data_IF_037446863418
#
_entry.id   IF_037446863418
#
_cell.length_a   1.000
_cell.length_b   1.000
_cell.length_c   1.000
_cell.angle_alpha   90.00
_cell.angle_beta   90.00
_cell.angle_gamma   90.00
#
_symmetry.space_group_name_H-M   'P 1'
#
loop_
_entity.id
_entity.type
_entity.pdbx_description
1 polymer ?
#
# COMPACT_ATOMS: atom_id res chain seq x y z
N UNK A 1 19.97 10.05 20.60
CA UNK A 1 19.21 9.73 20.35
C UNK A 1 19.33 8.98 18.99
N UNK A 2 19.55 9.52 17.98
CA UNK A 2 19.93 9.18 16.68
C UNK A 2 20.03 8.14 16.10
N UNK A 3 21.54 7.61 16.93
CA UNK A 3 21.70 6.01 16.64
C UNK A 3 20.70 5.32 17.10
N UNK A 4 19.77 6.13 18.59
CA UNK A 4 19.21 4.47 18.53
C UNK A 4 17.55 4.20 17.79
N UNK A 5 17.34 5.90 17.18
CA UNK A 5 16.18 6.13 16.16
C UNK A 5 16.67 5.29 14.95
N UNK A 6 18.14 5.08 14.70
CA UNK A 6 18.65 4.19 13.49
C UNK A 6 18.13 2.78 13.46
N UNK A 7 18.61 2.26 14.74
CA UNK A 7 18.89 1.10 15.14
C UNK A 7 17.03 0.34 15.15
N UNK A 8 15.98 1.27 15.77
CA UNK A 8 14.86 1.32 15.92
C UNK A 8 14.47 0.50 14.48
N UNK A 9 14.93 1.82 13.22
CA UNK A 9 14.52 1.91 11.96
C UNK A 9 14.53 0.57 11.42
N UNK A 10 16.41 0.15 11.91
CA UNK A 10 16.48 -1.61 11.22
C UNK A 10 15.80 -2.67 11.79
N UNK A 11 15.25 -2.32 13.12
CA UNK A 11 13.98 -3.53 14.13
C UNK A 11 13.27 -3.37 12.70
N UNK A 12 12.26 -2.44 12.76
CA UNK A 12 11.04 -2.42 12.28
C UNK A 12 11.42 -2.90 10.54
N UNK A 13 12.29 -2.95 9.93
CA UNK A 13 12.70 -3.28 8.91
C UNK A 13 13.00 -4.97 9.03
N UNK A 14 13.50 -4.98 9.55
CA UNK A 14 14.28 -6.49 9.68
C UNK A 14 13.19 -7.52 10.51
N UNK A 15 13.21 -6.95 12.06
CA UNK A 15 12.07 -8.16 12.88
C UNK A 15 11.18 -9.28 12.66
N UNK A 16 10.12 -8.40 11.95
CA UNK A 16 8.98 -9.30 11.20
C UNK A 16 9.16 -10.50 9.82
N UNK A 17 10.62 -10.26 9.35
CA UNK A 17 11.15 -11.13 8.33
C UNK A 17 11.63 -12.52 9.07
N UNK A 18 12.09 -12.45 10.53
CA UNK A 18 12.64 -13.10 10.77
C UNK A 18 11.90 -14.02 12.24
N UNK A 19 11.01 -12.73 12.58
CA UNK A 19 10.52 -13.46 14.04
C UNK A 19 9.01 -13.18 13.59
N UNK A 20 8.62 -14.97 13.40
CA UNK A 20 6.54 -15.44 13.15
C UNK A 20 5.68 -14.62 14.45
N UNK A 21 6.21 -13.96 15.68
CA UNK A 21 5.45 -13.86 16.58
C UNK A 21 5.39 -12.34 16.25
N UNK A 22 6.23 -11.12 16.13
CA UNK A 22 6.00 -10.52 15.41
C UNK A 22 5.20 -10.35 14.02
N UNK A 23 5.71 -10.86 13.10
CA UNK A 23 5.11 -11.21 11.63
C UNK A 23 3.37 -11.44 11.80
N UNK A 24 2.77 -12.14 13.19
CA UNK A 24 1.78 -12.77 13.02
C UNK A 24 1.07 -11.25 13.71
N UNK A 25 1.63 -10.47 14.32
CA UNK A 25 1.10 -8.97 15.13
C UNK A 25 1.42 -8.10 14.62
N UNK A 26 1.61 -7.69 13.54
CA UNK A 26 2.47 -6.43 13.09
C UNK A 26 2.32 -5.29 13.67
N UNK A 27 0.74 -4.77 13.80
CA UNK A 27 0.04 -4.15 14.31
C UNK A 27 0.31 -3.77 15.84
N UNK A 28 0.42 -4.58 16.40
CA UNK A 28 1.07 -4.26 17.62
C UNK A 28 2.00 -3.96 17.88
N UNK A 29 3.40 -4.87 17.16
CA UNK A 29 4.62 -4.33 17.17
C UNK A 29 4.77 -2.68 16.73
N UNK A 30 4.56 -2.63 15.38
CA UNK A 30 4.82 -1.59 14.75
C UNK A 30 3.87 -0.17 15.55
N UNK A 31 3.04 -0.58 16.54
CA UNK A 31 2.67 0.22 17.50
C UNK A 31 3.60 0.45 19.02
N UNK A 32 4.10 -0.57 19.39
CA UNK A 32 5.11 -0.34 20.39
C UNK A 32 6.67 0.19 20.00
N UNK A 33 6.93 -0.02 18.51
CA UNK A 33 7.85 0.93 18.06
C UNK A 33 8.10 2.13 17.74
N UNK A 34 6.50 2.48 17.14
CA UNK A 34 6.17 3.92 17.18
C UNK A 34 6.29 4.58 18.68
N UNK A 35 5.52 4.14 19.94
CA UNK A 35 5.76 4.52 20.69
C UNK A 35 7.46 4.97 21.61
N UNK A 36 8.24 4.20 20.99
CA UNK A 36 9.32 3.44 21.24
C UNK A 36 10.11 4.97 20.45
N UNK A 37 9.40 5.11 19.32
CA UNK A 37 10.56 6.30 18.29
C UNK A 37 10.16 7.47 18.70
N UNK A 38 8.55 7.93 19.15
CA UNK A 38 7.95 9.08 19.62
C UNK A 38 8.85 9.54 21.23
N UNK A 39 9.36 8.86 21.72
CA UNK A 39 9.31 8.61 23.16
C UNK A 39 11.02 9.00 23.19
N UNK A 40 11.44 8.78 22.42
CA UNK A 40 13.10 8.80 22.17
C UNK A 40 13.48 9.93 21.36
N UNK A 41 12.25 10.46 21.11
CA UNK A 41 12.43 11.75 19.71
C UNK A 41 12.02 12.63 20.60
N UNK A 42 11.56 12.62 22.28
CA UNK A 42 10.83 13.64 22.74
C UNK A 42 9.32 13.92 22.39
N UNK A 43 9.05 13.10 21.07
CA UNK A 43 7.73 13.85 20.77
C UNK A 43 6.51 13.15 21.21
N UNK A 44 6.83 12.17 22.34
CA UNK A 44 5.70 12.02 22.83
C UNK A 44 5.06 12.70 24.43
N UNK A 45 4.39 13.68 24.01
CA UNK A 45 4.02 14.84 24.83
C UNK A 45 2.62 14.41 24.96
N UNK A 46 1.47 15.37 25.51
CA UNK A 46 0.43 15.26 25.27
C UNK A 46 -0.14 16.07 24.54
N UNK A 47 0.23 17.22 24.22
CA UNK A 47 -0.19 17.88 22.68
C UNK A 47 0.13 17.09 21.11
N UNK A 48 1.23 16.44 21.38
CA UNK A 48 1.35 15.67 19.91
C UNK A 48 0.53 14.50 20.39
N UNK A 49 0.15 13.61 21.18
CA UNK A 49 -0.74 12.65 21.12
C UNK A 49 -2.08 12.98 20.68
N UNK A 50 -2.51 14.40 21.22
CA UNK A 50 -4.20 14.57 21.39
C UNK A 50 -4.09 15.20 19.52
N UNK A 51 -2.64 15.64 18.93
CA UNK A 51 -2.37 16.08 17.47
C UNK A 51 -3.44 14.53 16.60
N UNK A 52 -2.40 13.36 17.13
CA UNK A 52 -2.55 12.04 16.45
C UNK A 52 -4.14 11.53 16.54
N UNK A 53 -5.10 12.01 17.79
CA UNK A 53 -6.34 11.27 17.67
C UNK A 53 -7.16 12.49 17.43
N UNK A 54 -6.77 13.38 16.79
CA UNK A 54 -7.80 14.29 16.12
C UNK A 54 -7.50 14.45 14.69
N UNK A 55 -6.25 13.77 14.15
CA UNK A 55 -6.19 13.27 12.78
C UNK A 55 -7.77 12.85 12.14
N UNK A 56 -8.48 13.14 11.45
CA UNK A 56 -9.77 12.59 10.83
C UNK A 56 -9.57 11.76 9.79
N UNK A 57 -8.07 11.38 9.13
CA UNK A 57 -7.97 10.30 8.53
C UNK A 57 -7.73 9.41 9.05
N UNK A 58 -7.48 9.26 10.44
CA UNK A 58 -7.84 8.02 11.46
C UNK A 58 -9.04 7.46 11.75
N UNK A 59 -10.33 8.07 11.46
CA UNK A 59 -11.50 7.87 11.68
C UNK A 59 -11.96 7.89 10.60
N UNK A 60 -12.19 7.81 9.21
CA UNK A 60 -12.08 7.66 8.06
C UNK A 60 -11.95 6.48 7.62
N UNK A 61 -10.60 6.33 7.40
CA UNK A 61 -10.30 4.87 7.36
C UNK A 61 -10.95 3.94 7.90
N UNK A 62 -10.40 4.08 9.65
CA UNK A 62 -11.14 3.09 10.28
C UNK A 62 -12.77 2.53 9.78
N UNK A 63 -13.62 3.65 9.74
CA UNK A 63 -14.90 4.08 9.36
C UNK A 63 -15.32 2.92 7.87
N UNK A 64 -14.29 3.55 7.18
CA UNK A 64 -14.46 2.84 5.84
C UNK A 64 -14.27 1.76 5.71
N UNK A 65 -13.05 0.95 6.32
CA UNK A 65 -12.76 -0.28 6.58
C UNK A 65 -13.92 -1.32 7.32
N UNK A 66 -14.58 -0.45 8.32
CA UNK A 66 -16.00 -1.46 8.60
C UNK A 66 -17.29 -1.27 7.94
N UNK A 67 -17.60 0.31 6.99
CA UNK A 67 -18.18 0.07 6.04
C UNK A 67 -18.54 -0.80 5.10
N UNK A 68 -17.48 -0.72 4.55
CA UNK A 68 -17.21 -1.45 3.25
C UNK A 68 -17.31 -2.91 3.67
N UNK A 69 -16.81 -3.59 4.96
CA UNK A 69 -16.47 -5.12 5.21
C UNK A 69 -17.87 -5.59 5.37
N UNK A 70 -19.29 -4.34 6.20
CA UNK A 70 -20.00 -4.23 5.67
C UNK A 70 -20.99 -5.06 5.17
N UNK A 71 -21.06 -3.82 3.77
CA UNK A 71 -21.45 -3.71 2.81
C UNK A 71 -20.89 -5.23 1.98
N UNK A 72 -20.29 -5.18 2.22
CA UNK A 72 -19.32 -6.61 1.11
C UNK A 72 -20.18 -7.96 1.80
N UNK A 73 -20.09 -7.83 3.20
CA UNK A 73 -21.01 -9.25 4.27
C UNK A 73 -22.09 -9.39 3.42
N UNK A 74 -23.19 -8.10 3.10
CA UNK A 74 -24.94 -8.15 2.18
C UNK A 74 -24.42 -8.92 0.55
N UNK A 75 -23.58 -7.80 0.28
CA UNK A 75 -23.34 -8.04 -1.35
C UNK A 75 -22.46 -9.05 -1.86
N UNK A 76 -22.12 -10.09 -0.87
CA UNK A 76 -21.13 -10.79 -1.06
C UNK A 76 -21.49 -12.07 -2.16
N UNK A 77 -23.28 -12.58 -2.11
CA UNK A 77 -23.67 -13.46 -2.97
C UNK A 77 -24.02 -13.20 -4.78
N UNK A 78 -23.97 -11.65 -4.66
CA UNK A 78 -24.21 -10.64 -5.64
C UNK A 78 -22.61 -10.70 -6.56
N UNK A 79 -21.82 -10.62 -5.69
CA UNK A 79 -20.32 -10.43 -6.03
C UNK A 79 -19.65 -11.84 -6.70
N UNK A 80 -20.07 -12.78 -6.08
CA UNK A 80 -20.15 -14.16 -6.14
C UNK A 80 -20.76 -14.65 -7.61
N UNK A 81 -21.66 -14.10 -8.06
CA UNK A 81 -22.43 -14.76 -8.92
C UNK A 81 -22.14 -14.17 -10.10
N UNK A 82 -21.46 -12.45 -9.72
CA UNK A 82 -21.50 -11.32 -11.19
C UNK A 82 -19.62 -12.19 -11.39
N UNK A 83 -18.98 -12.86 -10.74
CA UNK A 83 -17.57 -13.27 -10.96
C UNK A 83 -17.82 -14.29 -11.57
N UNK A 84 -18.57 -15.27 -11.13
CA UNK A 84 -18.98 -16.49 -11.95
C UNK A 84 -19.46 -16.01 -13.39
N UNK A 85 -20.38 -15.04 -13.18
CA UNK A 85 -21.07 -15.20 -14.84
C UNK A 85 -19.85 -14.14 -15.93
N UNK A 86 -19.07 -13.70 -15.20
CA UNK A 86 -17.57 -13.14 -16.04
C UNK A 86 -16.85 -14.14 -16.48
N UNK A 87 -16.55 -14.84 -15.59
CA UNK A 87 -15.79 -16.40 -15.62
C UNK A 87 -16.19 -17.46 -16.98
N UNK A 88 -17.85 -16.98 -17.37
CA UNK A 88 -18.34 -17.86 -18.40
C UNK A 88 -17.84 -17.14 -19.84
N UNK A 89 -17.41 -16.31 -19.81
CA UNK A 89 -17.05 -15.41 -20.99
C UNK A 89 -15.92 -14.94 -20.88
N UNK A 90 -15.38 -14.30 -19.93
CA UNK A 90 -13.71 -14.01 -20.02
C UNK A 90 -12.66 -15.32 -19.15
N UNK A 91 -11.61 -15.01 -19.80
CA UNK A 91 -10.25 -16.13 -19.20
C UNK A 91 -9.96 -15.33 -17.39
N UNK A 92 -9.57 -16.27 -16.91
CA UNK A 92 -8.78 -15.90 -15.86
C UNK A 92 -8.02 -14.73 -15.70
N UNK A 93 -7.12 -14.59 -16.85
CA UNK A 93 -6.11 -14.10 -17.01
C UNK A 93 -6.41 -12.30 -17.10
N UNK A 94 -7.85 -12.52 -17.79
CA UNK A 94 -8.16 -11.43 -18.60
C UNK A 94 -9.12 -10.51 -17.27
N UNK A 95 -9.35 -11.49 -16.40
CA UNK A 95 -10.39 -10.88 -15.61
C UNK A 95 -9.34 -10.28 -14.52
N UNK A 96 -8.24 -10.84 -13.96
CA UNK A 96 -6.95 -10.43 -13.51
C UNK A 96 -6.53 -8.89 -13.76
N UNK A 97 -6.45 -9.15 -15.42
CA UNK A 97 -6.04 -8.07 -16.18
C UNK A 97 -7.03 -6.56 -15.42
N UNK A 98 -7.46 -7.08 -16.43
CA UNK A 98 -8.92 -6.20 -16.21
C UNK A 98 -9.54 -5.32 -14.80
N UNK A 99 -9.00 -6.31 -13.21
CA UNK A 99 -9.17 -6.15 -12.15
C UNK A 99 -7.91 -5.26 -12.04
N UNK A 100 -6.68 -5.92 -11.76
CA UNK A 100 -5.32 -4.64 -11.29
C UNK A 100 -5.75 -3.65 -12.24
N UNK A 101 -5.86 -3.03 -13.88
CA UNK A 101 -6.30 -1.97 -14.13
C UNK A 101 -7.27 -1.01 -13.75
N UNK A 102 -7.87 -1.46 -14.10
CA UNK A 102 -9.25 -0.69 -13.34
C UNK A 102 -9.38 -0.37 -11.95
N UNK A 103 -8.77 -1.12 -10.67
CA UNK A 103 -8.93 -0.43 -9.58
C UNK A 103 -8.16 0.30 -9.63
N UNK A 104 -6.52 0.08 -10.15
CA UNK A 104 -5.55 1.45 -10.36
C UNK A 104 -6.01 2.48 -10.76
N UNK A 105 -6.73 2.75 -11.82
CA UNK A 105 -6.86 3.73 -12.48
C UNK A 105 -8.22 4.47 -11.72
N UNK A 106 -8.89 3.79 -11.19
CA UNK A 106 -9.89 4.18 -10.61
C UNK A 106 -9.76 4.53 -9.31
N UNK A 107 -8.56 4.27 -8.50
CA UNK A 107 -8.34 4.72 -7.18
C UNK A 107 -8.01 5.69 -6.72
N UNK A 108 -7.48 6.83 -7.73
CA UNK A 108 -7.18 8.28 -7.68
C UNK A 108 -9.21 8.89 -7.66
N UNK A 109 -10.10 8.29 -7.86
CA UNK A 109 -11.37 8.76 -7.78
C UNK A 109 -12.26 8.58 -6.39
N UNK A 110 -12.00 7.27 -6.11
CA UNK A 110 -12.42 6.37 -4.92
C UNK A 110 -11.41 6.08 -3.17
N UNK A 111 -10.17 6.75 -3.97
CA UNK A 111 -9.12 6.72 -2.53
C UNK A 111 -8.85 4.83 -2.47
N UNK A 112 -7.32 4.97 -2.32
CA UNK A 112 -6.46 3.85 -2.34
C UNK A 112 -7.14 2.65 -1.44
N UNK A 113 -7.66 3.27 -0.36
CA UNK A 113 -8.14 2.47 1.13
C UNK A 113 -9.71 1.43 0.09
N UNK A 114 -10.64 2.38 -0.33
CA UNK A 114 -11.74 2.03 -0.96
C UNK A 114 -11.25 0.95 -2.40
N UNK A 115 -10.64 0.81 -2.76
CA UNK A 115 -10.28 0.54 -3.70
C UNK A 115 -9.43 -1.12 -3.58
N UNK A 116 -8.45 -1.28 -2.42
CA UNK A 116 -8.13 -1.72 -1.59
C UNK A 116 -9.01 -3.22 -0.83
N UNK A 117 -9.84 -2.33 -0.41
CA UNK A 117 -10.81 -3.19 0.05
C UNK A 117 -11.45 -3.65 -0.81
N UNK A 118 -12.17 -3.44 -1.65
CA UNK A 118 -12.85 -4.01 -3.40
C UNK A 118 -12.34 -5.36 -3.79
N UNK A 119 -10.47 -5.00 -4.00
CA UNK A 119 -9.76 -6.23 -4.18
C UNK A 119 -9.50 -7.16 -3.48
N UNK A 120 -9.90 -7.00 -2.31
CA UNK A 120 -8.89 -8.07 -1.34
C UNK A 120 -10.73 -9.03 -1.69
N UNK A 121 -11.81 -8.49 -1.80
CA UNK A 121 -13.02 -8.68 -1.85
C UNK A 121 -13.25 -9.97 -2.90
N UNK A 122 -12.72 -9.42 -4.25
CA UNK A 122 -13.15 -9.82 -5.31
C UNK A 122 -11.75 -11.20 -5.38
N UNK A 123 -10.70 -10.60 -5.07
CA UNK A 123 -9.75 -11.99 -4.60
C UNK A 123 -10.09 -13.38 -3.67
N UNK A 124 -10.60 -13.00 -3.14
CA UNK A 124 -11.48 -13.89 -2.49
C UNK A 124 -11.78 -14.86 -2.71
N UNK A 125 -12.74 -14.78 -3.67
CA UNK A 125 -14.38 -15.20 -4.33
C UNK A 125 -13.44 -15.69 -6.04
N UNK A 126 -12.17 -14.93 -6.11
CA UNK A 126 -11.67 -15.43 -7.53
C UNK A 126 -11.16 -16.85 -7.12
N UNK A 127 -10.92 -17.69 -8.74
CA UNK A 127 -10.75 -19.47 -8.32
C UNK A 127 -8.64 -19.35 -8.65
N UNK A 128 -8.23 -18.78 -7.71
CA UNK A 128 -6.65 -18.29 -7.67
C UNK A 128 -6.37 -19.40 -6.39
N UNK A 129 -5.30 -20.13 -6.76
CA UNK A 129 -4.53 -20.69 -5.82
C UNK A 129 -3.98 -20.01 -4.77
N UNK A 130 -3.72 -19.89 -3.25
CA UNK A 130 -2.82 -19.57 -2.92
C UNK A 130 -1.83 -18.13 -3.16
N UNK A 131 -0.90 -19.34 -4.16
CA UNK A 131 0.38 -18.17 -4.52
C UNK A 131 0.12 -16.77 -5.34
N UNK A 132 -0.81 -17.69 -6.36
CA UNK A 132 -1.62 -16.58 -7.35
C UNK A 132 -2.22 -15.36 -6.28
N UNK A 133 -3.16 -16.11 -5.43
CA UNK A 133 -3.48 -15.24 -4.93
C UNK A 133 -2.62 -13.69 -4.11
N UNK A 134 -1.70 -15.06 -3.38
CA UNK A 134 -0.69 -13.34 -3.09
C UNK A 134 -0.09 -12.96 -4.02
N UNK A 135 0.10 -13.06 -5.10
CA UNK A 135 0.66 -12.08 -6.51
C UNK A 135 0.01 -11.48 -7.29
N UNK A 136 -1.31 -11.46 -7.27
CA UNK A 136 -1.96 -10.46 -8.07
C UNK A 136 -1.90 -9.58 -7.03
N UNK A 137 -2.65 -10.34 -5.83
CA UNK A 137 -2.42 -8.99 -4.20
C UNK A 137 -1.75 -7.87 -4.52
N UNK A 138 -0.22 -8.12 -4.38
CA UNK A 138 0.47 -7.73 -3.91
C UNK A 138 0.77 -6.56 -5.64
N UNK A 139 0.70 -7.28 -7.38
CA UNK A 139 0.52 -6.32 -8.14
C UNK A 139 -0.05 -5.34 -8.36
N UNK A 140 -1.60 -5.86 -8.05
CA UNK A 140 -2.76 -4.85 -7.70
C UNK A 140 -2.59 -3.83 -6.71
N UNK A 141 -1.78 -4.30 -5.36
CA UNK A 141 -1.75 -3.16 -4.62
C UNK A 141 -0.29 -2.03 -5.26
N UNK A 142 0.49 -2.23 -5.77
CA UNK A 142 1.35 -1.35 -6.37
C UNK A 142 0.63 -0.66 -7.56
N UNK A 143 -0.18 -1.19 -8.21
CA UNK A 143 -0.80 -0.59 -9.35
C UNK A 143 -2.51 0.69 -8.66
N UNK A 144 -2.95 -0.22 -7.00
CA UNK A 144 -3.53 0.59 -6.76
C UNK A 144 -2.47 2.44 -6.25
N UNK A 145 -1.45 2.28 -5.54
CA UNK A 145 -1.16 3.05 -5.27
C UNK A 145 -0.23 4.27 -6.56
N UNK A 146 0.31 2.95 -7.54
CA UNK A 146 0.77 4.19 -8.67
C UNK A 146 -0.66 4.98 -9.35
N UNK A 147 -1.85 4.46 -9.61
CA UNK A 147 -2.81 4.96 -9.46
C UNK A 147 -3.47 6.48 -8.52
N UNK A 148 -3.43 5.51 -7.28
CA UNK A 148 -4.23 6.92 -6.48
C UNK A 148 -3.38 8.07 -6.36
N UNK A 149 -2.60 7.74 -6.41
CA UNK A 149 -1.00 9.64 -6.70
C UNK A 149 -1.72 10.85 -7.46
N UNK A 150 -3.13 10.00 -8.91
CA UNK A 150 -2.93 11.27 -9.94
C UNK A 150 -3.78 12.39 -9.25
N UNK A 151 -4.90 12.11 -8.01
CA UNK A 151 -5.32 12.76 -7.37
C UNK A 151 -4.99 13.22 -6.27
N UNK A 152 -5.28 14.17 -5.46
CA UNK A 152 -5.56 14.03 -3.99
C UNK A 152 -6.20 13.83 -3.29
N UNK A 153 -7.17 13.19 -3.90
CA UNK A 153 -8.39 12.14 -3.25
C UNK A 153 -7.90 10.98 -3.30
N UNK A 154 -6.93 10.21 -3.92
CA UNK A 154 -6.65 8.57 -3.99
C UNK A 154 -6.00 8.33 -3.42
N UNK A 155 -4.66 9.20 -2.36
CA UNK A 155 -4.08 8.88 -1.30
C UNK A 155 -3.31 10.04 -0.60
N UNK A 156 -3.20 9.86 1.05
CA UNK A 156 -2.58 10.94 1.39
C UNK A 156 -1.12 11.97 0.99
N UNK A 157 -0.46 11.08 0.64
CA UNK A 157 0.92 11.22 -0.35
C UNK A 157 0.62 12.14 -0.68
N UNK A 158 -0.50 12.29 -2.34
CA UNK A 158 -0.71 13.07 -3.29
C UNK A 158 -1.52 14.34 -2.48
N UNK A 159 -2.42 13.98 -1.23
CA UNK A 159 -2.89 15.40 -0.32
C UNK A 159 -1.87 16.52 0.20
N UNK A 160 -0.81 15.52 0.82
CA UNK A 160 0.24 16.24 1.01
C UNK A 160 1.30 17.03 0.67
N UNK A 161 1.62 16.38 -0.73
CA UNK A 161 2.36 17.08 -1.81
C UNK A 161 1.64 18.21 -2.41
N UNK A 162 0.47 17.85 -2.72
CA UNK A 162 -0.44 19.15 -3.49
C UNK A 162 -0.54 20.43 -2.50
N UNK A 163 -0.97 20.23 -0.88
CA UNK A 163 -0.96 20.54 -0.24
C UNK A 163 0.18 21.75 0.38
N UNK A 164 1.42 20.69 0.05
CA UNK A 164 2.79 21.66 0.93
C UNK A 164 3.25 22.01 -0.29
N UNK A 165 3.31 22.08 -2.03
CA UNK A 165 3.62 22.75 -2.98
C UNK A 165 2.85 24.30 -3.39
N UNK A 166 1.51 24.10 -2.55
CA UNK A 166 0.53 24.67 -3.22
C UNK A 166 -0.25 24.86 -4.55
N UNK A 167 -0.26 23.45 -4.67
CA UNK A 167 -0.52 23.05 -6.52
C UNK A 167 -2.01 22.93 -6.61
N UNK A 168 -2.66 23.17 -7.65
CA UNK A 168 -3.54 22.97 -7.73
C UNK A 168 -4.26 21.42 -8.28
N UNK A 169 -5.69 21.00 -7.71
CA UNK A 169 -6.04 19.87 -7.77
C UNK A 169 -5.16 18.31 -8.74
N UNK A 170 -5.47 18.96 -9.59
CA UNK A 170 -4.77 18.53 -11.61
C UNK A 170 -3.28 18.09 -11.78
N UNK A 171 -2.82 18.47 -10.50
CA UNK A 171 -1.16 18.74 -10.69
C UNK A 171 0.00 17.40 -10.49
N UNK A 172 -0.68 16.82 -9.23
CA UNK A 172 0.13 15.06 -10.08
C UNK A 172 -0.72 14.25 -10.84
N UNK A 173 -1.69 14.61 -11.41
CA UNK A 173 -1.61 13.87 -12.88
C UNK A 173 -1.15 14.54 -13.96
N UNK A 174 -0.74 15.85 -14.14
CA UNK A 174 0.01 16.53 -14.96
C UNK A 174 1.40 15.95 -14.92
N UNK A 175 1.99 15.71 -13.40
CA UNK A 175 3.14 15.71 -13.56
C UNK A 175 3.68 14.15 -13.40
N UNK A 176 2.79 13.05 -12.68
CA UNK A 176 2.83 11.76 -12.56
C UNK A 176 1.77 10.64 -13.81
N UNK A 177 1.09 11.21 -14.31
CA UNK A 177 -0.31 10.70 -15.10
C UNK A 177 0.54 9.77 -16.54
N UNK A 178 1.32 10.20 -17.00
CA UNK A 178 2.13 9.29 -18.10
C UNK A 178 2.99 7.98 -17.51
N UNK A 179 3.48 8.37 -16.47
CA UNK A 179 4.27 7.00 -16.04
C UNK A 179 3.40 6.41 -15.03
N UNK A 180 2.29 6.39 -14.16
CA UNK A 180 1.59 6.10 -13.53
C UNK A 180 0.38 4.95 -14.33
N UNK A 181 -0.06 6.03 -15.53
CA UNK A 181 -1.29 4.94 -15.85
C UNK A 181 -0.19 3.41 -16.77
N UNK A 182 0.89 4.31 -17.43
CA UNK A 182 1.76 3.25 -18.19
C UNK A 182 2.23 1.97 -17.19
N UNK A 183 2.88 2.32 -16.03
CA UNK A 183 3.26 1.63 -14.90
C UNK A 183 1.72 0.63 -14.69
N UNK A 184 0.64 1.00 -14.15
CA UNK A 184 -0.97 0.15 -13.85
C UNK A 184 -0.76 -0.68 -14.94
N UNK A 185 -1.07 -0.08 -16.43
CA UNK A 185 -1.21 -1.31 -17.72
C UNK A 185 0.03 -2.49 -17.50
N UNK A 186 1.24 -1.83 -17.34
CA UNK A 186 2.05 -2.89 -17.24
C UNK A 186 2.04 -3.80 -16.28
N UNK A 187 1.48 -3.55 -15.02
CA UNK A 187 1.28 -4.20 -13.52
C UNK A 187 0.20 -5.19 -14.30
N UNK A 188 -0.53 -4.75 -14.60
CA UNK A 188 -1.90 -5.44 -14.96
C UNK A 188 -1.61 -6.62 -16.16
N UNK A 189 -0.42 -6.21 -17.53
CA UNK A 189 0.00 -7.42 -18.23
C UNK A 189 0.75 -8.36 -17.07
N UNK A 190 1.56 -7.84 -16.46
CA UNK A 190 2.11 -8.77 -15.44
C UNK A 190 1.77 -9.81 -14.57
N UNK A 191 0.31 -8.98 -13.82
CA UNK A 191 -0.52 -9.97 -13.12
C UNK A 191 -1.00 -10.85 -14.44
N UNK A 192 -1.32 -11.21 -15.32
CA UNK A 192 -1.78 -12.05 -16.18
C UNK A 192 -0.15 -13.22 -16.06
N UNK A 193 0.62 -13.04 -15.95
CA UNK A 193 1.38 -14.12 -15.73
C UNK A 193 1.48 -14.91 -14.22
N UNK A 194 1.05 -14.27 -13.68
CA UNK A 194 0.73 -14.61 -12.34
C UNK A 194 -0.36 -15.50 -11.72
N UNK A 195 -1.41 -15.96 -13.11
CA UNK A 195 -2.35 -16.48 -13.05
C UNK A 195 -2.25 -17.74 -14.07
N UNK A 196 -2.30 -18.95 -12.99
CA UNK A 196 -2.28 -20.55 -13.71
C UNK A 196 -3.20 -20.92 -14.74
N UNK A 197 -2.53 -21.01 -15.91
CA UNK A 197 -3.76 -21.37 -17.27
C UNK A 197 -4.97 -22.59 -16.52
N UNK A 198 -4.57 -23.59 -15.97
CA UNK A 198 -5.03 -24.49 -15.96
C UNK A 198 -5.88 -24.82 -14.36
N UNK A 199 -6.24 -23.09 -13.85
CA UNK A 199 -6.90 -22.95 -13.10
C UNK A 199 -8.49 -23.75 -12.92
N UNK A 200 -8.91 -23.84 -13.87
CA UNK A 200 -10.57 -24.93 -13.86
C UNK A 200 -10.28 -26.37 -13.12
N UNK A 201 -9.25 -27.10 -13.72
CA UNK A 201 -8.71 -28.18 -13.21
C UNK A 201 -8.16 -28.40 -11.55
N UNK A 202 -7.69 -27.46 -11.29
CA UNK A 202 -7.67 -27.34 -9.69
C UNK A 202 -8.79 -26.88 -8.83
N UNK A 203 -9.21 -25.96 -9.42
CA UNK A 203 -10.14 -25.94 -9.11
C UNK A 203 -11.57 -26.61 -8.69
N UNK A 204 -11.86 -27.16 -9.74
CA UNK A 204 -12.87 -29.10 -9.70
C UNK A 204 -12.58 -30.06 -8.92
N UNK A 205 -10.92 -30.17 -8.51
CA UNK A 205 -10.55 -31.10 -8.04
C UNK A 205 -10.62 -30.78 -5.94
N UNK A 206 -10.64 -29.37 -5.95
CA UNK A 206 -11.01 -28.92 -4.38
C UNK A 206 -12.38 -28.91 -3.91
N UNK A 207 -13.24 -28.99 -4.89
CA UNK A 207 -15.14 -28.97 -4.69
C UNK A 207 -15.71 -29.63 -3.56
N UNK A 208 -14.39 -30.90 -3.42
CA UNK A 208 -15.30 -32.05 -2.44
C UNK A 208 -15.52 -31.57 -0.91
N UNK A 209 -14.93 -30.55 -0.68
CA UNK A 209 -15.57 -29.93 0.09
C UNK A 209 -15.50 -28.27 -0.01
N UNK A 210 -16.74 -28.35 -0.38
CA UNK A 210 -17.91 -27.01 -0.20
C UNK A 210 -17.55 -26.20 1.48
N UNK A 211 -16.70 -25.79 1.95
CA UNK A 211 -16.72 -25.11 2.87
C UNK A 211 -17.03 -23.93 2.30
N UNK A 212 -18.49 -23.73 2.42
CA UNK A 212 -19.56 -22.57 2.69
C UNK A 212 -18.30 -21.46 3.38
N UNK A 213 -17.99 -20.33 2.90
CA UNK A 213 -17.00 -19.49 4.02
C UNK A 213 -18.53 -19.31 5.14
N UNK A 214 -18.30 -19.19 6.26
CA UNK A 214 -19.32 -18.57 7.45
C UNK A 214 -19.31 -17.44 7.18
N UNK A 215 -20.73 -17.06 6.61
CA UNK A 215 -20.54 -14.83 6.64
C UNK A 215 -19.88 -14.53 7.74
N UNK A 216 -18.82 -13.81 7.13
CA UNK A 216 -17.47 -12.91 7.95
C UNK A 216 -18.65 -12.34 9.76
N UNK A 217 -18.13 -13.13 10.76
CA UNK A 217 -18.94 -13.03 11.85
C UNK A 217 -19.00 -11.06 12.14
N UNK A 218 -19.63 -10.65 12.55
CA UNK A 218 -19.36 -9.50 13.00
C UNK A 218 -18.88 -9.01 13.85
N UNK A 219 -18.01 -10.06 15.10
CA UNK A 219 -17.12 -9.76 16.00
C UNK A 219 -15.88 -9.72 14.97
N UNK A 220 -15.35 -10.60 14.16
CA UNK A 220 -14.68 -10.91 13.37
C UNK A 220 -13.95 -9.01 12.16
N UNK A 221 -15.34 -9.05 12.13
CA UNK A 221 -14.93 -7.49 11.43
C UNK A 221 -14.78 -6.44 12.22
N UNK A 222 -15.36 -6.64 13.31
CA UNK A 222 -14.97 -5.26 14.89
C UNK A 222 -13.23 -5.78 15.19
N UNK A 223 -12.87 -6.88 15.48
CA UNK A 223 -11.57 -7.22 15.86
C UNK A 223 -10.28 -6.63 15.02
N UNK A 224 -10.88 -6.94 13.19
CA UNK A 224 -10.08 -6.43 12.08
C UNK A 224 -9.68 -5.43 11.88
N UNK A 225 -11.16 -4.75 12.02
CA UNK A 225 -11.25 -2.58 12.39
C UNK A 225 -10.42 -2.03 13.03
N UNK A 226 -10.52 -3.06 14.70
CA UNK A 226 -9.71 -2.36 15.88
C UNK A 226 -7.94 -2.74 15.17
N UNK A 227 -7.76 -3.57 14.53
CA UNK A 227 -6.22 -4.27 14.48
C UNK A 227 -5.81 -2.96 12.83
N UNK A 228 -6.62 -2.30 12.54
CA UNK A 228 -6.24 -1.37 11.53
C UNK A 228 -6.23 -0.11 12.04
N UNK A 229 -7.27 0.48 13.15
CA UNK A 229 -7.15 1.52 13.99
C UNK A 229 -5.71 1.57 14.14
N UNK A 230 -5.24 0.67 14.96
CA UNK A 230 -3.63 0.22 16.03
C UNK A 230 -2.88 0.56 14.79
N UNK A 231 -2.86 -0.14 13.99
CA UNK A 231 -2.04 0.25 12.40
C UNK A 231 -1.38 1.73 12.19
N UNK A 232 -3.09 2.50 11.91
CA UNK A 232 -2.80 3.56 11.84
C UNK A 232 -2.40 4.36 12.69
N UNK A 233 -2.53 4.16 14.15
CA UNK A 233 -1.97 5.41 15.40
C UNK A 233 -0.60 4.80 14.99
N UNK A 234 -0.30 3.88 14.79
CA UNK A 234 0.85 3.29 15.32
C UNK A 234 1.72 4.18 14.05
N UNK A 235 1.58 4.06 12.30
CA UNK A 235 2.57 4.93 11.36
C UNK A 235 2.31 6.32 12.08
N UNK A 236 1.47 6.64 12.69
CA UNK A 236 1.61 8.37 13.05
C UNK A 236 2.35 8.58 14.35
N UNK A 237 2.53 7.91 14.68
CA UNK A 237 3.96 8.06 16.25
C UNK A 237 5.08 7.61 15.80
N UNK A 238 5.15 6.74 14.49
CA UNK A 238 6.32 6.28 13.78
C UNK A 238 6.82 7.29 12.80
N UNK A 239 6.14 8.19 11.81
CA UNK A 239 6.00 9.29 11.23
C UNK A 239 6.99 10.59 11.85
N UNK A 240 5.79 10.74 13.48
CA UNK A 240 6.07 11.95 14.36
C UNK A 240 7.50 11.44 14.91
N UNK A 241 8.10 10.49 15.51
CA UNK A 241 9.39 10.09 16.19
C UNK A 241 10.51 9.90 14.71
N UNK A 242 10.22 9.70 14.07
CA UNK A 242 11.39 10.02 12.89
C UNK A 242 11.63 11.48 12.11
N UNK A 243 10.87 11.81 12.26
CA UNK A 243 11.03 13.26 11.90
C UNK A 243 11.68 14.13 12.10
N UNK A 244 12.45 13.81 13.09
CA UNK A 244 14.02 15.05 13.50
C UNK A 244 15.11 14.20 12.86
N UNK A 245 15.25 13.18 12.40
CA UNK A 245 16.26 11.92 11.46
C UNK A 245 16.23 12.94 10.20
N UNK A 246 14.55 12.97 9.70
CA UNK A 246 14.53 13.02 8.61
C UNK A 246 14.69 14.67 8.25
N UNK A 247 13.87 15.74 8.77
CA UNK A 247 14.55 16.92 8.62
C UNK A 247 16.02 17.40 8.92
N UNK A 248 17.12 16.46 9.21
CA UNK A 248 18.03 16.70 9.65
C UNK A 248 19.16 16.30 8.44
N UNK A 249 19.03 15.39 7.89
CA UNK A 249 19.59 14.53 6.89
C UNK A 249 19.52 14.61 5.26
N UNK A 250 18.02 14.36 5.04
CA UNK A 250 17.64 14.11 3.62
C UNK A 250 17.50 15.46 3.00
N UNK A 251 16.93 16.34 3.39
CA UNK A 251 16.73 17.67 2.14
C UNK A 251 17.77 17.58 1.26
N UNK A 252 19.42 17.57 1.81
CA UNK A 252 20.50 18.03 1.14
C UNK A 252 21.00 17.19 0.20
N UNK A 253 20.43 15.86 -0.01
CA UNK A 253 21.04 14.82 -0.89
C UNK A 253 20.70 14.85 -1.86
N UNK A 254 21.87 14.51 -3.22
CA UNK A 254 21.32 14.28 -4.45
C UNK A 254 20.96 14.01 -5.10
N UNK A 255 20.11 13.93 -6.32
CA UNK A 255 18.80 13.36 -6.77
C UNK A 255 18.48 11.52 -6.80
N UNK A 256 20.18 11.57 -7.28
CA UNK A 256 20.48 9.77 -7.45
C UNK A 256 20.31 9.26 -5.74
N UNK A 257 21.09 10.24 -5.15
CA UNK A 257 20.90 9.60 -3.62
C UNK A 257 19.68 9.50 -2.78
N UNK A 258 18.64 10.49 -4.14
CA UNK A 258 17.37 10.46 -2.91
C UNK A 258 16.70 9.87 -3.27
N UNK A 259 16.77 9.55 -4.71
CA UNK A 259 16.20 8.33 -5.34
C UNK A 259 16.22 6.72 -4.91
N UNK A 260 17.54 6.54 -4.62
CA UNK A 260 18.14 5.18 -4.21
C UNK A 260 17.42 4.98 -2.73
N UNK A 261 17.76 6.79 -1.82
CA UNK A 261 17.45 6.22 -0.04
C UNK A 261 15.95 5.72 0.03
N UNK A 262 14.99 6.75 -0.98
CA UNK A 262 13.58 6.39 -1.40
C UNK A 262 13.21 5.15 -1.08
N UNK A 263 14.13 3.60 -1.47
CA UNK A 263 13.93 2.60 -0.72
C UNK A 263 13.28 1.99 0.92
N UNK A 264 14.22 3.00 1.00
CA UNK A 264 13.70 3.07 2.72
C UNK A 264 11.82 3.51 3.09
N UNK A 265 11.00 4.05 1.74
CA UNK A 265 9.60 3.76 2.06
C UNK A 265 9.29 2.47 1.77
N UNK A 266 9.36 2.06 1.58
CA UNK A 266 9.40 0.16 1.93
C UNK A 266 9.10 0.06 3.27
N UNK A 267 9.63 0.51 3.99
CA UNK A 267 9.92 -0.01 5.59
C UNK A 267 8.63 1.33 6.13
N UNK A 268 9.23 2.27 5.41
CA UNK A 268 8.11 3.54 6.02
C UNK A 268 7.13 4.09 6.14
N UNK A 269 5.95 4.64 5.78
CA UNK A 269 5.03 5.09 5.33
C UNK A 269 5.58 6.04 4.02
N UNK A 270 4.62 6.16 3.01
CA UNK A 270 5.40 6.59 1.70
C UNK A 270 4.97 8.65 2.21
N UNK A 271 4.14 8.75 2.52
CA UNK A 271 3.31 9.80 2.81
C UNK A 271 4.14 10.53 3.90
N UNK A 272 4.38 10.33 4.69
CA UNK A 272 5.44 10.27 5.71
C UNK A 272 6.51 10.90 5.21
N UNK A 273 7.28 10.11 4.55
CA UNK A 273 8.39 10.81 3.81
C UNK A 273 8.76 11.39 2.59
N UNK A 274 7.07 11.31 2.35
CA UNK A 274 6.52 12.65 1.03
C UNK A 274 6.75 14.16 1.83
N UNK A 275 6.06 13.91 3.11
CA UNK A 275 5.80 15.37 4.14
C UNK A 275 7.19 15.86 4.66
N UNK A 276 7.99 14.81 4.70
CA UNK A 276 9.39 15.72 5.06
C UNK A 276 10.31 16.26 4.14
N UNK A 277 10.07 15.24 2.47
CA UNK A 277 11.31 15.52 1.70
C UNK A 277 10.74 16.23 0.57
N UNK A 278 9.90 16.74 0.25
CA UNK A 278 9.07 17.32 -1.06
C UNK A 278 9.35 18.69 -0.32
N UNK A 279 9.82 19.75 -1.02
CA UNK A 279 9.43 21.44 -0.88
C UNK A 279 9.49 21.67 -1.84
N UNK A 280 9.20 23.15 -1.86
CA UNK A 280 8.67 24.00 -2.85
C UNK A 280 10.31 24.44 -3.58
N UNK A 281 11.08 24.61 -2.85
CA UNK A 281 12.40 24.91 -3.32
C UNK A 281 12.85 23.85 -4.28
N UNK A 282 11.70 22.72 -4.23
CA UNK A 282 12.66 21.92 -5.49
C UNK A 282 12.42 21.79 -6.71
N UNK A 283 13.15 21.62 -7.85
CA UNK A 283 13.00 21.49 -8.62
C UNK A 283 11.94 20.29 -9.27
N UNK A 284 11.45 20.97 -11.04
CA UNK A 284 9.99 19.38 -10.92
C UNK A 284 11.10 17.71 -11.28
N UNK A 285 12.39 17.76 -12.03
CA UNK A 285 12.66 16.82 -11.65
C UNK A 285 13.29 15.59 -10.27
N UNK A 286 13.46 16.69 -9.50
CA UNK A 286 13.90 16.41 -8.11
C UNK A 286 12.31 15.46 -7.54
N UNK A 287 11.38 16.83 -7.69
CA UNK A 287 9.87 16.36 -7.24
C UNK A 287 9.53 15.11 -7.81
N UNK A 288 9.15 14.72 -8.70
CA UNK A 288 8.94 14.10 -9.63
C UNK A 288 9.76 12.56 -8.99
N UNK A 289 11.57 12.59 -9.35
CA UNK A 289 12.31 11.37 -8.75
C UNK A 289 12.05 10.60 -7.57
N UNK A 290 11.76 12.13 -6.39
CA UNK A 290 11.07 11.50 -5.18
C UNK A 290 10.04 10.52 -5.29
N UNK A 291 8.96 11.79 -5.99
CA UNK A 291 7.41 10.48 -5.84
C UNK A 291 7.38 9.30 -6.49
N UNK A 292 8.15 9.21 -7.74
CA UNK A 292 8.56 8.00 -8.44
C UNK A 292 9.42 6.73 -7.26
N UNK A 293 10.31 7.16 -6.80
CA UNK A 293 10.93 6.45 -6.18
C UNK A 293 10.15 5.66 -4.92
N UNK A 294 9.11 6.91 -4.01
CA UNK A 294 8.31 6.54 -2.82
C UNK A 294 7.29 5.46 -3.68
N UNK A 295 6.67 6.13 -4.47
CA UNK A 295 5.55 5.71 -5.16
C UNK A 295 5.65 3.89 -5.07
N UNK A 296 6.94 3.54 -5.28
CA UNK A 296 7.40 1.92 -6.43
C UNK A 296 7.77 1.50 -4.75
N UNK A 297 8.64 2.47 -4.47
CA UNK A 297 9.59 1.90 -2.91
C UNK A 297 8.20 1.13 -1.96
N UNK A 298 7.35 2.17 -1.85
CA UNK A 298 6.02 1.78 -0.98
C UNK A 298 5.61 0.70 -1.17
N UNK A 299 5.43 -0.04 -2.52
CA UNK A 299 5.04 -1.09 -2.89
C UNK A 299 5.25 -2.31 -2.55
N UNK A 300 6.98 -2.50 -1.80
CA UNK A 300 7.72 -3.18 -2.13
C UNK A 300 7.63 -4.14 -0.64
N UNK A 301 6.92 -3.52 0.52
CA UNK A 301 6.65 -4.30 1.61
C UNK A 301 5.36 -3.85 2.22
N UNK A 302 4.55 -4.71 3.03
CA UNK A 302 3.50 -4.52 3.39
C UNK A 302 3.23 -3.19 4.48
N UNK A 303 4.53 -2.51 4.98
CA UNK A 303 4.42 -1.09 5.72
C UNK A 303 3.82 0.02 4.59
N UNK A 304 5.11 0.10 3.53
CA UNK A 304 4.57 0.93 2.33
C UNK A 304 3.44 1.89 2.01
N UNK A 305 2.71 1.45 2.07
CA UNK A 305 1.67 1.88 1.62
C UNK A 305 -0.06 1.40 2.30
N UNK A 306 -0.59 2.55 2.68
CA UNK A 306 -2.11 1.71 2.96
C UNK A 306 -2.76 0.64 1.98
N UNK A 307 -2.98 0.74 0.94
CA UNK A 307 -3.64 -0.53 0.33
C UNK A 307 -2.85 -1.72 0.48
N UNK A 308 -1.35 -2.03 0.77
CA UNK A 308 -0.67 -3.02 1.02
C UNK A 308 -1.16 -3.46 2.46
N UNK A 309 -1.65 -2.63 3.18
CA UNK A 309 -1.67 -3.01 4.74
C UNK A 309 -2.97 -3.50 4.76
N UNK A 310 -4.33 -2.49 4.31
CA UNK A 310 -5.36 -3.59 4.34
C UNK A 310 -5.58 -4.85 3.67
N UNK A 311 -4.98 -5.04 2.44
CA UNK A 311 -5.05 -5.95 1.62
C UNK A 311 -4.08 -6.99 3.05
N UNK A 312 -3.22 -6.84 2.93
CA UNK A 312 -2.08 -7.80 4.02
C UNK A 312 -2.99 -8.53 5.01
N UNK A 313 -3.50 -7.71 5.65
CA UNK A 313 -4.29 -7.72 7.18
C UNK A 313 -5.59 -8.56 6.51
N UNK A 314 -6.17 -8.34 6.08
CA UNK A 314 -7.31 -9.17 5.50
C UNK A 314 -7.39 -10.30 4.96
N UNK A 315 -6.70 -10.65 3.75
CA UNK A 315 -6.11 -11.84 3.14
C UNK A 315 -5.08 -12.72 4.15
N UNK A 316 -4.69 -12.24 5.17
CA UNK A 316 -3.93 -12.57 5.88
C UNK A 316 -2.40 -13.03 5.20
N UNK A 317 -1.53 -12.20 4.52
CA UNK A 317 -0.48 -12.18 3.44
C UNK A 317 0.52 -11.76 4.70
N UNK A 318 1.73 -12.33 4.89
CA UNK A 318 2.88 -12.27 5.72
C UNK A 318 3.67 -11.38 5.44
N UNK A 319 4.07 -10.71 6.08
CA UNK A 319 5.55 -9.71 5.79
C UNK A 319 6.41 -10.72 4.51
N UNK A 320 6.48 -11.36 4.94
CA UNK A 320 7.64 -12.61 4.08
C UNK A 320 7.17 -12.72 2.74
N UNK A 321 5.94 -13.06 3.09
CA UNK A 321 5.02 -14.25 1.42
C UNK A 321 4.84 -12.34 0.51
N UNK A 322 4.86 -10.94 1.05
CA UNK A 322 4.98 -9.90 0.28
C UNK A 322 6.20 -9.66 0.04
N UNK A 323 6.94 -9.31 0.63
CA UNK A 323 8.06 -9.23 0.26
C UNK A 323 8.85 -10.05 -0.86
N UNK A 324 8.55 -11.42 -0.84
CA UNK A 324 9.06 -12.39 -2.40
C UNK A 324 8.99 -12.25 -3.61
N UNK A 325 7.63 -10.81 -3.98
CA UNK A 325 6.77 -10.78 -4.72
C UNK A 325 7.10 -9.26 -4.91
N UNK A 326 6.82 -8.56 -3.85
CA UNK A 326 7.15 -7.35 -3.73
C UNK A 326 8.61 -6.45 -4.35
N UNK A 327 9.31 -7.26 -3.28
CA UNK A 327 10.74 -6.56 -3.54
C UNK A 327 11.22 -6.60 -4.85
N UNK A 328 10.58 -7.95 -5.52
CA UNK A 328 11.66 -7.61 -6.81
C UNK A 328 10.96 -7.46 -7.97
N UNK A 329 9.50 -7.03 -7.50
CA UNK A 329 8.70 -6.03 -8.63
C UNK A 329 8.90 -4.23 -8.34
N UNK A 330 9.27 -4.46 -7.52
CA UNK A 330 9.45 -2.58 -7.19
C UNK A 330 11.00 -2.66 -7.69
N UNK A 331 11.90 -3.40 -7.46
CA UNK A 331 13.35 -3.46 -8.18
C UNK A 331 14.04 -3.28 -9.67
N UNK A 332 12.38 -3.97 -10.23
CA UNK A 332 12.33 -3.83 -11.95
C UNK A 332 11.83 -2.57 -11.86
N UNK A 333 10.64 -2.11 -11.28
CA UNK A 333 9.78 -0.69 -11.31
C UNK A 333 10.70 0.45 -11.25
N UNK A 334 12.19 0.39 -10.04
CA UNK A 334 12.44 1.40 -9.90
C UNK A 334 13.44 1.66 -10.60
N UNK A 335 14.27 0.26 -11.26
CA UNK A 335 15.30 0.31 -12.44
C UNK A 335 15.06 0.70 -13.84
N UNK A 336 13.71 0.67 -13.86
CA UNK A 336 12.81 1.29 -15.08
C UNK A 336 12.73 2.57 -15.00
N UNK A 337 12.13 3.11 -14.31
CA UNK A 337 11.86 4.44 -14.01
C UNK A 337 13.23 5.11 -13.87
N UNK A 338 14.09 4.67 -13.67
CA UNK A 338 15.20 5.55 -13.27
C UNK A 338 16.27 5.92 -14.37
N UNK A 339 15.98 4.48 -15.49
CA UNK A 339 16.33 4.88 -16.98
C UNK A 339 15.51 6.07 -17.62
N UNK A 340 14.06 5.96 -17.80
CA UNK A 340 12.89 6.54 -18.24
C UNK A 340 13.54 8.17 -17.69
N UNK A 341 13.75 8.43 -16.51
CA UNK A 341 13.73 10.06 -16.01
C UNK A 341 15.30 10.65 -16.54
N UNK A 342 16.35 9.34 -15.70
CA UNK A 342 17.50 10.14 -16.10
C UNK A 342 18.61 9.84 -17.22
N UNK A 343 18.07 9.08 -17.93
CA UNK A 343 18.45 8.65 -19.56
C UNK A 343 18.11 8.69 -20.47
N UNK A 344 16.43 8.32 -20.79
CA UNK A 344 15.87 9.28 -21.81
C UNK A 344 15.23 10.36 -21.59
N UNK A 345 15.13 10.96 -20.08
CA UNK A 345 14.47 12.25 -20.14
C UNK A 345 13.46 12.31 -20.76
N UNK A 346 12.42 11.70 -20.38
CA UNK A 346 11.16 11.59 -20.50
C UNK A 346 10.55 11.76 -19.36
#
# INVERSE_FOLDING_TARGET
MLLVLIILFILIAVLPLFVKQVEQNVEIFLLIMGIAAAAVSGMLTPAHLLLVFQDQFLYIITAAVFLVSLIFRVLEAHVKAFVNTLLDHLSLKLIVFLLVVCLGLISSIITAIIAALLLVEIVSILPLDNKSKVRVSVVSCFSIGLGAVLTPIGEPLATIVTSKLHQHFLYMFQLLGGYSIVGVVLLGLLSMVFVDENWRAKFSENDEVMVIPEKEDMRTIGIRTGKIFMFVVALELLGMGFKPVIDTYIIHWSNDLLYAANMVSAILDNATLAAAEIDPVMGTVQIKAILISLLVSGGMLVTGNIPNIVTAAKLKISMKQWAWVGLPIGAVLLVGYYLVLFVVHI
#
